data_IF_326636123796
#
_entry.id   IF_326636123796
#
_cell.length_a   1.000
_cell.length_b   1.000
_cell.length_c   1.000
_cell.angle_alpha   90.00
_cell.angle_beta   90.00
_cell.angle_gamma   90.00
#
_symmetry.space_group_name_H-M   'P 1'
#
loop_
_entity.id
_entity.type
_entity.pdbx_description
1 polymer ?
#
# COMPACT_ATOMS: atom_id res chain seq x y z
N UNK A 1 1.92 -7.66 1.79
CA UNK A 1 2.79 -7.67 2.43
C UNK A 1 3.71 -8.21 3.51
N UNK A 2 4.59 -7.82 4.23
CA UNK A 2 5.78 -9.38 5.33
C UNK A 2 5.77 -9.02 6.47
N UNK A 3 5.85 -9.55 7.55
CA UNK A 3 6.17 -9.06 8.58
C UNK A 3 7.45 -9.43 8.86
N UNK A 4 8.57 -9.05 9.76
CA UNK A 4 9.54 -9.06 9.75
C UNK A 4 9.16 -9.29 11.61
N UNK A 5 9.96 -10.41 12.75
CA UNK A 5 9.97 -9.68 14.10
C UNK A 5 11.13 -11.05 14.36
N UNK A 6 12.27 -10.57 15.90
CA UNK A 6 12.70 -11.29 16.38
C UNK A 6 12.48 -11.87 17.61
N UNK A 7 10.66 -11.65 17.84
CA UNK A 7 10.18 -12.02 19.02
C UNK A 7 9.66 -13.26 18.07
N UNK A 8 10.12 -14.59 18.52
CA UNK A 8 9.81 -16.19 18.37
C UNK A 8 7.89 -16.52 19.01
N UNK A 9 7.59 -15.86 19.89
CA UNK A 9 6.40 -16.36 20.21
C UNK A 9 4.99 -15.80 18.74
N UNK A 10 5.71 -14.24 18.98
CA UNK A 10 4.75 -13.39 17.92
C UNK A 10 5.21 -14.33 16.44
N UNK A 11 6.10 -14.58 16.11
CA UNK A 11 6.60 -15.14 14.95
C UNK A 11 5.53 -16.67 15.01
N UNK A 12 5.50 -17.41 15.61
CA UNK A 12 4.39 -18.58 15.70
C UNK A 12 3.01 -18.33 15.36
N UNK A 13 2.76 -17.43 16.57
CA UNK A 13 1.61 -16.64 16.72
C UNK A 13 1.05 -15.89 15.12
N UNK A 14 1.75 -15.23 14.26
CA UNK A 14 1.60 -14.60 13.09
C UNK A 14 1.91 -15.75 12.33
N UNK A 15 2.22 -17.01 12.19
CA UNK A 15 2.23 -17.98 11.49
C UNK A 15 0.42 -19.33 11.16
N UNK A 16 0.38 -19.30 12.53
CA UNK A 16 -1.30 -19.76 12.88
C UNK A 16 -2.11 -18.53 12.42
N UNK A 17 -2.34 -17.60 12.32
CA UNK A 17 -3.29 -16.59 12.29
C UNK A 17 -3.08 -16.39 10.73
N UNK A 18 -2.07 -16.43 10.70
CA UNK A 18 -1.79 -16.22 8.47
C UNK A 18 -2.64 -17.93 7.96
N UNK A 19 -2.67 -19.33 8.59
CA UNK A 19 -3.02 -20.15 8.18
C UNK A 19 -3.91 -20.94 8.92
N UNK A 20 -5.37 -20.05 8.85
CA UNK A 20 -6.98 -20.66 9.91
C UNK A 20 -6.35 -20.93 11.10
N UNK A 21 -5.52 -20.22 11.65
CA UNK A 21 -5.37 -20.43 13.28
C UNK A 21 -5.18 -22.14 13.72
N UNK A 22 -4.35 -22.46 12.62
CA UNK A 22 -3.73 -24.16 12.76
C UNK A 22 -2.74 -24.04 13.65
N UNK A 23 -2.24 -24.77 14.74
CA UNK A 23 -0.90 -24.52 15.53
C UNK A 23 0.19 -24.72 14.07
N UNK A 24 1.51 -24.02 14.82
CA UNK A 24 2.80 -23.72 13.82
C UNK A 24 3.80 -24.79 13.38
N UNK A 25 3.16 -25.96 14.40
CA UNK A 25 3.86 -27.69 13.90
C UNK A 25 2.87 -28.09 12.74
N UNK A 26 2.22 -27.81 11.61
CA UNK A 26 1.98 -28.17 10.37
C UNK A 26 2.29 -27.38 9.57
N UNK A 27 3.36 -27.05 9.05
CA UNK A 27 3.78 -26.53 7.67
C UNK A 27 3.91 -26.78 6.77
N UNK A 28 2.79 -26.73 5.64
CA UNK A 28 3.22 -27.34 4.13
C UNK A 28 3.57 -26.90 3.17
N UNK A 29 4.58 -25.33 3.83
CA UNK A 29 5.02 -24.28 3.00
C UNK A 29 6.33 -24.80 2.95
N UNK A 30 7.42 -25.08 4.43
CA UNK A 30 8.35 -24.88 4.42
C UNK A 30 9.39 -25.50 3.54
N UNK A 31 9.30 -26.45 2.70
CA UNK A 31 9.96 -27.58 1.97
C UNK A 31 11.19 -28.64 2.92
N UNK A 32 10.96 -27.72 3.97
CA UNK A 32 12.18 -28.13 5.04
C UNK A 32 12.11 -29.26 5.74
N UNK A 33 12.42 -30.58 5.47
CA UNK A 33 12.34 -31.71 6.12
C UNK A 33 12.25 -31.86 7.95
N UNK A 34 12.82 -30.37 8.73
CA UNK A 34 12.72 -30.42 9.85
C UNK A 34 11.36 -30.79 10.93
N UNK A 35 10.21 -29.98 9.87
CA UNK A 35 9.09 -29.66 10.67
C UNK A 35 8.48 -31.16 10.56
N UNK A 36 8.16 -32.01 9.26
CA UNK A 36 7.47 -33.49 9.56
C UNK A 36 8.57 -34.48 10.83
N UNK A 37 9.43 -34.40 11.55
CA UNK A 37 9.84 -34.97 12.79
C UNK A 37 9.05 -34.29 13.80
N UNK A 38 8.40 -33.28 13.84
CA UNK A 38 7.64 -33.10 15.00
C UNK A 38 6.00 -33.08 15.54
N UNK A 39 5.60 -33.81 13.70
CA UNK A 39 3.95 -33.89 13.95
C UNK A 39 4.14 -35.30 14.28
N UNK A 40 4.10 -35.29 15.72
CA UNK A 40 4.37 -36.68 16.75
C UNK A 40 3.27 -35.62 17.70
N UNK A 41 1.61 -36.11 17.41
CA UNK A 41 0.54 -35.76 17.78
C UNK A 41 0.22 -37.16 18.43
N UNK A 42 0.77 -36.95 19.58
CA UNK A 42 -0.02 -38.34 20.45
C UNK A 42 -1.36 -38.60 20.33
N UNK A 43 -1.93 -39.55 19.85
CA UNK A 43 -3.85 -40.08 20.33
C UNK A 43 -3.16 -40.44 21.70
N UNK A 44 -4.82 -40.14 22.28
CA UNK A 44 -4.69 -40.52 23.53
C UNK A 44 -4.42 -41.42 24.17
N UNK A 45 -4.14 -42.66 23.03
CA UNK A 45 -3.60 -43.74 23.02
C UNK A 45 -2.08 -43.97 23.84
N UNK A 46 -1.52 -43.12 23.52
CA UNK A 46 -0.29 -42.73 23.01
C UNK A 46 0.54 -43.07 21.79
N UNK A 47 -0.08 -43.46 20.87
CA UNK A 47 0.34 -43.60 18.88
C UNK A 47 0.53 -42.56 18.60
N UNK A 48 1.34 -42.86 18.10
CA UNK A 48 1.81 -41.69 17.19
C UNK A 48 0.65 -41.11 16.23
N UNK A 49 0.20 -40.05 16.29
CA UNK A 49 -0.71 -39.09 15.61
C UNK A 49 -0.86 -39.44 13.97
N UNK A 50 -1.86 -39.40 14.00
CA UNK A 50 -1.95 -39.47 12.05
C UNK A 50 -1.44 -38.21 11.48
N UNK A 51 -0.82 -37.79 10.21
CA UNK A 51 -0.30 -36.78 9.64
C UNK A 51 -1.30 -35.74 9.48
N UNK A 52 -2.15 -36.07 9.09
CA UNK A 52 -3.73 -35.18 8.57
C UNK A 52 -4.16 -34.75 10.04
N UNK A 53 -3.98 -35.00 11.35
CA UNK A 53 -4.47 -34.43 12.10
C UNK A 53 -4.32 -33.66 12.87
N UNK A 54 -4.93 -32.32 12.62
CA UNK A 54 -4.42 -30.71 13.35
C UNK A 54 -5.66 -30.65 14.04
N UNK A 55 -5.32 -29.66 15.25
CA UNK A 55 -6.01 -28.60 16.05
C UNK A 55 -5.95 -27.21 15.35
N UNK A 56 -7.54 -26.31 15.31
CA UNK A 56 -7.33 -25.11 15.30
C UNK A 56 -7.54 -24.41 16.23
N UNK A 57 -6.35 -23.87 17.07
CA UNK A 57 -6.35 -23.45 18.43
C UNK A 57 -7.09 -21.61 18.40
N UNK A 58 -7.39 -21.20 17.34
CA UNK A 58 -7.77 -20.02 17.58
C UNK A 58 -7.96 -19.45 15.96
N UNK A 59 -9.25 -18.49 16.07
CA UNK A 59 -9.55 -18.09 14.46
C UNK A 59 -8.22 -17.32 13.57
N UNK A 60 -8.19 -18.32 12.70
CA UNK A 60 -7.47 -17.35 11.82
C UNK A 60 -7.68 -17.29 10.52
N UNK A 61 -6.83 -16.67 9.68
CA UNK A 61 -6.94 -16.12 8.64
C UNK A 61 -6.28 -17.02 6.90
N UNK A 62 -6.45 -17.16 5.62
CA UNK A 62 -5.74 -17.41 4.82
C UNK A 62 -5.42 -15.81 4.06
N UNK A 63 -4.22 -16.05 4.73
CA UNK A 63 -3.21 -14.72 4.20
C UNK A 63 -1.93 -15.59 3.23
N UNK A 64 -1.97 -16.47 3.10
CA UNK A 64 -1.01 -17.46 2.97
C UNK A 64 -0.46 -16.78 1.08
N UNK A 65 0.39 -17.01 1.17
CA UNK A 65 0.86 -16.53 -0.22
C UNK A 65 1.66 -17.28 -1.46
N UNK A 66 1.00 -17.14 -2.08
CA UNK A 66 0.74 -18.76 -2.93
C UNK A 66 2.09 -18.56 -3.92
N UNK A 67 2.82 -19.86 -4.38
CA UNK A 67 3.73 -19.62 -5.33
C UNK A 67 3.75 -18.56 -6.61
N UNK A 68 2.56 -18.73 -7.49
CA UNK A 68 2.68 -17.95 -8.30
C UNK A 68 2.42 -16.28 -8.07
N UNK A 69 2.15 -15.67 -7.11
CA UNK A 69 2.06 -14.28 -6.78
C UNK A 69 3.93 -14.05 -5.52
N UNK A 70 4.46 -15.27 -5.02
CA UNK A 70 5.87 -15.31 -4.72
C UNK A 70 6.53 -14.92 -5.94
N UNK A 71 6.16 -15.82 -6.94
CA UNK A 71 7.19 -15.63 -8.23
C UNK A 71 6.95 -14.01 -9.05
N UNK A 72 5.82 -13.54 -9.08
CA UNK A 72 5.48 -12.90 -9.56
C UNK A 72 6.12 -10.92 -8.90
N UNK A 73 6.25 -11.53 -7.57
CA UNK A 73 6.94 -10.20 -5.94
C UNK A 73 8.29 -10.32 -6.60
N UNK A 74 9.08 -12.06 -6.87
CA UNK A 74 10.73 -11.94 -7.33
C UNK A 74 10.72 -11.07 -8.08
N UNK A 75 9.95 -11.18 -8.74
CA UNK A 75 10.37 -10.32 -10.46
C UNK A 75 10.10 -8.55 -9.85
N UNK A 76 9.25 -8.63 -9.41
CA UNK A 76 9.00 -6.76 -9.12
C UNK A 76 10.01 -6.58 -8.18
N UNK A 77 10.46 -7.85 -7.44
CA UNK A 77 11.50 -6.81 -6.29
C UNK A 77 13.00 -6.62 -7.23
N UNK A 78 13.06 -7.19 -8.14
CA UNK A 78 14.14 -6.98 -9.45
C UNK A 78 14.23 -5.88 -9.90
N UNK A 79 13.04 -5.49 -9.95
CA UNK A 79 12.71 -4.42 -11.07
C UNK A 79 12.18 -2.60 -9.22
N UNK A 80 12.71 -3.25 -8.68
CA UNK A 80 12.35 -1.94 -7.34
C UNK A 80 13.36 -0.68 -7.30
N UNK A 81 14.33 -1.16 -7.37
CA UNK A 81 15.33 0.59 -7.70
C UNK A 81 15.25 1.14 -9.04
N UNK A 82 15.54 0.31 -10.40
CA UNK A 82 14.19 1.27 -11.20
C UNK A 82 13.24 1.89 -11.19
N UNK A 83 12.35 1.14 -10.72
CA UNK A 83 11.32 2.00 -10.49
C UNK A 83 11.01 2.92 -9.53
N UNK A 84 11.77 3.23 -8.26
CA UNK A 84 12.41 4.11 -7.54
C UNK A 84 12.51 5.20 -8.22
N UNK A 85 13.61 5.25 -8.80
CA UNK A 85 14.70 6.19 -9.79
C UNK A 85 13.33 7.03 -10.56
N UNK A 86 12.70 5.69 -11.19
CA UNK A 86 11.88 6.79 -12.52
C UNK A 86 10.74 7.51 -11.58
N UNK A 87 10.11 7.26 -10.06
CA UNK A 87 9.59 8.42 -9.60
C UNK A 87 9.81 8.84 -8.63
N UNK A 88 11.31 9.06 -8.44
CA UNK A 88 12.02 10.35 -7.95
C UNK A 88 12.30 11.21 -9.25
N UNK A 89 12.32 10.65 -10.35
CA UNK A 89 12.84 11.73 -11.40
C UNK A 89 11.27 12.66 -11.81
N UNK A 90 10.14 11.68 -11.28
CA UNK A 90 8.88 12.67 -11.66
C UNK A 90 8.71 13.64 -10.71
N UNK A 91 8.87 12.88 -8.93
CA UNK A 91 8.80 13.67 -8.25
C UNK A 91 9.72 15.05 -8.38
N UNK A 92 10.83 14.82 -8.59
CA UNK A 92 11.44 15.85 -8.74
C UNK A 92 10.62 17.49 -9.50
N UNK A 93 10.68 16.66 -10.91
CA UNK A 93 10.10 17.86 -12.09
C UNK A 93 9.15 18.19 -11.28
N UNK A 94 8.09 17.48 -10.95
CA UNK A 94 6.90 17.97 -10.53
C UNK A 94 7.14 18.95 -8.94
N UNK A 95 8.01 18.71 -8.43
CA UNK A 95 8.20 19.85 -7.32
C UNK A 95 9.17 21.32 -7.81
N UNK A 96 10.09 20.91 -8.73
CA UNK A 96 10.71 22.06 -9.89
C UNK A 96 9.82 22.87 -10.35
N UNK A 97 8.81 22.25 -11.05
CA UNK A 97 8.00 23.15 -12.23
C UNK A 97 6.76 23.46 -11.59
N UNK A 98 5.85 22.97 -10.76
CA UNK A 98 4.72 23.07 -10.16
C UNK A 98 4.73 24.07 -8.34
N UNK A 99 5.61 23.84 -7.95
CA UNK A 99 5.95 24.71 -6.78
C UNK A 99 5.23 26.23 -6.64
N UNK A 100 5.76 26.98 -7.80
CA UNK A 100 4.59 28.38 -8.05
C UNK A 100 3.16 28.42 -7.88
N UNK A 101 2.33 27.03 -8.62
CA UNK A 101 1.15 27.15 -8.20
C UNK A 101 0.62 26.15 -7.49
N UNK A 102 1.11 25.20 -7.05
CA UNK A 102 0.85 23.98 -5.87
C UNK A 102 1.72 24.26 -4.99
N UNK A 103 1.13 23.27 -3.66
CA UNK A 103 2.58 22.90 -2.50
C UNK A 103 2.98 21.72 -3.00
N UNK A 104 4.30 21.72 -3.00
CA UNK A 104 4.43 19.95 -3.17
C UNK A 104 4.40 19.33 -2.05
N UNK A 105 4.83 17.61 -2.39
CA UNK A 105 5.18 17.04 -0.67
C UNK A 105 6.24 17.25 -0.71
N UNK A 106 6.79 16.95 0.92
CA UNK A 106 8.36 16.91 1.36
C UNK A 106 8.49 15.59 0.28
N UNK A 107 9.74 15.56 -0.03
CA UNK A 107 11.16 15.24 -0.77
C UNK A 107 11.12 13.26 -0.02
N UNK A 108 10.60 12.47 -0.82
CA UNK A 108 10.21 11.14 -0.43
C UNK A 108 11.36 10.06 -1.29
N UNK A 109 12.33 8.96 -0.90
CA UNK A 109 12.99 8.17 -1.76
C UNK A 109 12.37 7.26 -2.00
N UNK A 110 11.03 6.82 -1.24
CA UNK A 110 10.18 5.55 -1.99
C UNK A 110 8.94 6.08 -2.07
N UNK A 111 8.71 7.33 -3.44
CA UNK A 111 7.35 7.88 -4.00
C UNK A 111 6.63 6.59 -4.20
N UNK A 112 5.45 6.29 -3.72
CA UNK A 112 4.59 6.00 -3.94
C UNK A 112 3.26 6.80 -4.44
N UNK A 113 3.03 7.58 -3.13
CA UNK A 113 2.00 8.81 -4.05
C UNK A 113 2.58 10.49 -4.01
N UNK A 114 2.23 11.18 -5.27
CA UNK A 114 3.01 12.59 -5.11
C UNK A 114 1.46 13.60 -4.61
N UNK A 115 1.64 13.49 -3.30
CA UNK A 115 -0.03 14.13 -3.07
C UNK A 115 0.78 15.47 -2.47
N UNK A 116 0.24 16.75 -3.38
CA UNK A 116 0.48 17.92 -3.35
C UNK A 116 -0.83 18.59 -2.33
N UNK A 117 -0.69 19.83 -2.16
CA UNK A 117 -1.46 20.35 -1.47
C UNK A 117 -2.21 21.61 -2.75
N UNK A 118 -3.41 21.91 -2.93
CA UNK A 118 -3.83 22.55 -4.11
C UNK A 118 -4.68 24.01 -2.99
N UNK A 119 -5.01 25.29 -3.17
CA UNK A 119 -5.83 25.57 -2.65
C UNK A 119 -7.17 24.96 -2.57
N UNK A 120 -8.17 25.24 -1.44
CA UNK A 120 -8.77 24.75 -0.81
C UNK A 120 -10.20 24.70 -2.43
N UNK A 121 -10.66 26.28 -2.55
CA UNK A 121 -11.45 26.36 -3.85
C UNK A 121 -11.32 25.92 -5.18
N UNK A 122 -10.04 25.58 -5.19
CA UNK A 122 -9.35 25.13 -6.73
C UNK A 122 -9.36 23.38 -6.88
N UNK A 123 -9.27 22.88 -6.16
CA UNK A 123 -9.38 21.36 -5.64
C UNK A 123 -9.65 20.66 -6.78
N UNK A 124 -11.13 20.67 -6.49
CA UNK A 124 -12.21 19.95 -7.35
C UNK A 124 -12.33 20.75 -8.19
N UNK A 125 -12.24 21.73 -8.91
CA UNK A 125 -12.37 22.24 -10.09
C UNK A 125 -11.01 21.65 -10.95
N UNK A 126 -10.04 21.70 -10.38
CA UNK A 126 -8.67 21.42 -10.96
C UNK A 126 -9.17 19.41 -11.56
N UNK A 127 -9.58 19.05 -10.20
CA UNK A 127 -9.46 17.43 -10.76
C UNK A 127 -10.58 17.55 -11.67
N UNK A 128 -11.71 18.11 -12.03
CA UNK A 128 -12.83 18.06 -12.92
C UNK A 128 -11.86 18.53 -14.54
N UNK A 129 -11.59 19.68 -14.20
CA UNK A 129 -10.40 20.01 -15.27
C UNK A 129 -9.45 18.64 -16.19
N UNK A 130 -8.92 18.29 -15.08
CA UNK A 130 -7.63 17.73 -15.70
C UNK A 130 -8.31 16.31 -16.01
N UNK A 131 -9.13 15.68 -15.70
CA UNK A 131 -10.00 14.84 -16.04
C UNK A 131 -10.77 15.40 -17.61
N UNK A 132 -10.62 15.89 -17.80
CA UNK A 132 -11.43 16.62 -19.16
C UNK A 132 -10.22 16.29 -20.06
N UNK A 133 -8.66 16.58 -19.78
CA UNK A 133 -7.84 16.36 -20.03
C UNK A 133 -6.87 14.77 -19.88
N UNK A 134 -7.54 13.96 -20.17
CA UNK A 134 -7.04 12.51 -19.35
C UNK A 134 -6.27 11.90 -18.71
N UNK A 135 -6.04 13.42 -17.71
CA UNK A 135 -5.36 12.88 -16.24
C UNK A 135 -5.81 12.54 -15.14
N UNK A 136 -5.62 11.08 -14.91
CA UNK A 136 -6.35 10.92 -13.79
C UNK A 136 -5.90 11.42 -12.69
N UNK A 137 -6.48 11.78 -11.52
CA UNK A 137 -5.67 12.28 -10.25
C UNK A 137 -6.45 11.91 -8.94
N UNK A 138 -6.11 11.87 -7.91
CA UNK A 138 -6.80 10.90 -6.34
C UNK A 138 -6.82 11.71 -5.82
N UNK A 139 -7.56 11.64 -4.55
CA UNK A 139 -7.51 12.47 -3.03
C UNK A 139 -6.71 11.08 -2.27
N UNK A 140 -6.06 10.73 -1.18
CA UNK A 140 -5.58 9.99 -0.62
C UNK A 140 -5.46 10.78 1.03
N UNK A 141 -6.49 11.17 1.78
CA UNK A 141 -7.63 9.93 1.17
C UNK A 141 -9.15 11.20 2.49
N UNK A 142 -9.77 10.84 2.07
CA UNK A 142 -11.42 11.15 2.87
C UNK A 142 -10.43 10.85 4.10
N UNK A 143 -11.15 11.81 5.30
CA UNK A 143 -10.63 11.17 6.93
C UNK A 143 -11.65 10.12 7.53
N UNK A 144 -11.17 9.06 7.67
CA UNK A 144 -11.79 7.95 8.33
C UNK A 144 -13.26 8.27 8.68
N UNK A 145 -13.19 9.31 10.15
CA UNK A 145 -14.44 9.65 10.21
C UNK A 145 -15.91 10.34 9.86
N UNK A 146 -15.10 10.80 8.78
CA UNK A 146 -16.62 11.04 7.51
C UNK A 146 -17.18 9.91 6.74
N UNK A 147 -16.76 8.63 7.42
CA UNK A 147 -17.72 7.33 7.11
C UNK A 147 -18.20 7.05 7.89
N UNK A 148 -19.87 6.95 7.47
CA UNK A 148 -20.71 6.44 8.67
C UNK A 148 -20.43 5.00 9.35
N UNK A 149 -19.71 4.18 8.71
CA UNK A 149 -19.36 3.17 9.48
C UNK A 149 -18.29 3.31 10.50
N UNK A 150 -17.29 4.22 10.80
CA UNK A 150 -16.54 4.90 11.43
C UNK A 150 -16.61 5.59 11.86
N UNK A 151 -18.08 6.56 11.88
CA UNK A 151 -18.32 8.19 12.31
C UNK A 151 -18.45 7.89 13.79
N UNK A 152 -17.57 8.89 14.83
CA UNK A 152 -17.02 9.23 15.87
C UNK A 152 -17.60 10.37 16.37
N UNK A 153 -18.53 10.71 17.36
CA UNK A 153 -18.39 11.66 18.02
C UNK A 153 -17.11 12.80 18.66
N UNK A 154 -16.53 13.20 18.08
CA UNK A 154 -15.03 13.45 18.07
C UNK A 154 -15.38 15.07 16.52
N UNK A 155 -14.12 15.91 16.97
CA UNK A 155 -13.66 16.78 16.22
C UNK A 155 -12.43 16.57 15.48
N UNK A 156 -12.32 16.33 14.44
CA UNK A 156 -10.97 16.53 13.88
C UNK A 156 -10.47 17.29 12.85
N UNK A 157 -10.60 18.87 13.59
CA UNK A 157 -10.18 19.73 13.02
C UNK A 157 -9.30 20.27 11.55
N UNK A 158 -8.29 19.77 12.21
CA UNK A 158 -7.13 19.37 11.34
C UNK A 158 -7.26 18.69 9.86
N UNK A 159 -7.92 17.60 10.34
CA UNK A 159 -7.77 16.35 9.10
C UNK A 159 -8.89 16.91 7.80
N UNK A 160 -10.40 17.50 8.65
CA UNK A 160 -11.48 18.11 8.22
C UNK A 160 -10.84 19.61 7.18
N UNK A 161 -9.56 20.04 7.57
CA UNK A 161 -9.63 20.95 6.33
C UNK A 161 -8.38 20.61 5.49
N UNK A 162 -7.34 20.02 5.92
CA UNK A 162 -6.12 19.68 5.50
C UNK A 162 -6.37 18.46 3.72
N UNK A 163 -7.67 17.35 4.11
CA UNK A 163 -7.89 16.47 3.25
C UNK A 163 -8.35 17.09 1.73
N UNK A 164 -9.31 18.04 2.03
CA UNK A 164 -9.94 19.28 1.41
C UNK A 164 -9.14 19.78 0.36
N UNK A 165 -7.74 20.20 0.44
CA UNK A 165 -6.89 20.29 -0.29
C UNK A 165 -5.69 19.38 -0.70
N UNK A 166 -6.10 18.38 -0.37
CA UNK A 166 -4.62 17.32 -1.25
C UNK A 166 -5.11 16.74 -2.61
N UNK A 167 -4.32 16.26 -3.40
CA UNK A 167 -4.40 16.40 -4.40
C UNK A 167 -3.22 14.93 -5.23
N UNK A 168 -3.48 14.22 -5.36
CA UNK A 168 -2.29 13.34 -5.76
C UNK A 168 -2.16 13.28 -7.36
N UNK A 169 -1.28 13.23 -8.08
CA UNK A 169 -0.75 13.85 -8.94
C UNK A 169 -0.48 12.24 -9.93
N UNK A 170 -0.52 11.75 -11.46
CA UNK A 170 0.14 10.75 -11.56
C UNK A 170 1.57 10.48 -11.18
N UNK A 171 2.10 9.12 -11.29
CA UNK A 171 3.33 8.80 -10.56
C UNK A 171 3.91 7.60 -10.96
N UNK A 172 3.64 6.84 -11.69
CA UNK A 172 4.18 5.14 -12.23
C UNK A 172 5.08 5.29 -12.96
N UNK A 173 5.80 4.25 -12.82
CA UNK A 173 6.86 3.71 -13.61
C UNK A 173 6.87 3.49 -15.56
N UNK A 174 5.80 3.99 -15.75
CA UNK A 174 5.72 3.75 -17.23
C UNK A 174 5.23 5.18 -18.26
N UNK A 175 5.57 6.42 -16.91
CA UNK A 175 5.55 7.48 -17.60
C UNK A 175 7.22 7.88 -18.49
N UNK A 176 7.30 8.57 -18.99
CA UNK A 176 8.31 9.53 -20.00
C UNK A 176 7.84 10.91 -19.76
N UNK A 177 8.87 11.64 -19.77
CA UNK A 177 9.24 13.02 -19.94
C UNK A 177 7.75 13.79 -20.62
N UNK A 178 7.81 13.09 -21.70
CA UNK A 178 6.38 13.82 -22.58
C UNK A 178 5.37 13.74 -22.02
N UNK A 179 4.72 12.62 -21.01
CA UNK A 179 3.78 12.39 -20.23
C UNK A 179 3.86 13.48 -18.53
N UNK A 180 4.93 13.33 -18.19
CA UNK A 180 5.07 14.40 -17.69
C UNK A 180 4.96 15.74 -18.09
N UNK A 181 5.19 16.36 -18.85
CA UNK A 181 5.17 17.85 -19.49
C UNK A 181 4.03 17.69 -19.54
N UNK A 182 2.86 17.43 -20.38
CA UNK A 182 1.64 17.06 -20.64
C UNK A 182 1.05 17.57 -19.20
N UNK A 183 1.34 16.73 -18.38
CA UNK A 183 0.58 16.82 -16.75
C UNK A 183 0.78 18.63 -16.18
N UNK A 184 2.05 19.11 -16.36
CA UNK A 184 2.78 20.01 -15.71
C UNK A 184 1.80 21.06 -16.63
N UNK A 185 2.18 21.01 -18.18
CA UNK A 185 1.27 21.63 -18.76
C UNK A 185 -0.03 22.06 -18.49
N UNK A 186 -0.87 21.26 -18.07
CA UNK A 186 -2.52 21.69 -17.81
C UNK A 186 -2.68 21.58 -16.45
N UNK A 187 -1.67 21.46 -15.68
CA UNK A 187 -1.88 22.27 -14.50
C UNK A 187 -1.77 23.47 -14.28
N UNK A 188 -0.42 24.25 -14.99
CA UNK A 188 -0.33 25.83 -15.23
C UNK A 188 -1.31 26.58 -15.65
N UNK A 189 -1.67 25.43 -16.60
CA UNK A 189 -2.50 26.16 -17.80
C UNK A 189 -3.96 26.43 -16.71
N UNK A 190 -4.72 25.34 -16.02
CA UNK A 190 -5.42 26.11 -15.21
C UNK A 190 -5.03 27.15 -14.23
N UNK A 191 -4.39 26.82 -13.75
CA UNK A 191 -4.01 28.85 -12.85
C UNK A 191 -4.19 29.49 -13.51
N UNK A 192 -3.38 29.42 -14.94
CA UNK A 192 -3.52 30.41 -15.67
C UNK A 192 -4.74 31.02 -16.47
N UNK A 193 -5.60 30.11 -16.51
CA UNK A 193 -7.05 30.42 -16.90
C UNK A 193 -8.19 31.04 -16.55
N UNK A 194 -8.23 30.35 -14.63
CA UNK A 194 -8.91 30.19 -13.90
C UNK A 194 -8.72 30.74 -12.43
N UNK A 195 -7.25 31.62 -12.05
CA UNK A 195 -7.11 32.21 -11.03
C UNK A 195 -6.41 33.11 -11.12
#
# INVERSE_FOLDING_TARGET
>A
GMITTDDYELYKKLQSLAWFGIESTYSRVSGKNDTLKKISTKNPDGKPGYTWDYDVTELGYKYYMIDILAAIGLVQLKKLDKHLDIRRHIQKRYNDELSDVIQPPEWSETVQYYCSRVPEDHRDALINYLKTKMIHTSVHFKPLHKYDIVKQDRDYPVADTEWKKLLSLPVHPAMNDEDIDYVVYWIKKYFEDFV
#
